data_IF_680681379389
#
_entry.id   IF_680681379389
#
_cell.length_a   1.000
_cell.length_b   1.000
_cell.length_c   1.000
_cell.angle_alpha   90.00
_cell.angle_beta   90.00
_cell.angle_gamma   90.00
#
_symmetry.space_group_name_H-M   'P 1'
#
loop_
_entity.id
_entity.type
_entity.pdbx_description
1 polymer ?
#
# COMPACT_ATOMS: atom_id res chain seq x y z
N UNK A 1 5.29 -18.19 1.90
CA UNK A 1 5.81 -16.77 0.81
C UNK A 1 6.54 -15.74 2.24
N UNK A 2 8.01 -15.82 1.93
CA UNK A 2 8.24 -14.61 3.14
C UNK A 2 8.34 -13.16 2.28
N UNK A 3 8.17 -11.73 3.38
CA UNK A 3 8.55 -10.77 2.56
C UNK A 3 9.84 -10.21 3.68
N UNK A 4 10.57 -9.35 3.10
CA UNK A 4 11.68 -8.54 3.79
C UNK A 4 11.35 -7.09 3.99
N UNK A 5 11.16 -6.55 5.02
CA UNK A 5 10.84 -4.92 5.45
C UNK A 5 12.22 -4.29 5.66
N UNK A 6 12.88 -3.32 5.00
CA UNK A 6 13.65 -2.75 5.58
C UNK A 6 12.91 -1.52 5.63
N UNK A 7 13.90 -0.56 6.85
CA UNK A 7 12.76 0.75 7.71
C UNK A 7 14.44 1.41 7.15
N UNK A 8 13.97 2.93 6.70
CA UNK A 8 15.01 3.97 6.76
C UNK A 8 14.47 4.96 6.82
N UNK A 9 15.31 6.11 7.13
CA UNK A 9 14.72 7.67 7.45
C UNK A 9 15.62 8.81 6.40
N UNK A 10 14.75 8.97 5.60
CA UNK A 10 15.68 10.32 4.21
C UNK A 10 14.92 11.17 4.64
N UNK A 11 16.03 12.35 4.85
CA UNK A 11 15.35 13.63 5.02
C UNK A 11 14.14 13.84 5.74
N UNK A 12 13.89 13.48 6.71
CA UNK A 12 12.94 13.47 7.64
C UNK A 12 11.65 12.51 7.59
N UNK A 13 12.27 11.91 6.24
CA UNK A 13 10.64 10.98 5.95
C UNK A 13 11.61 9.71 6.13
N UNK A 14 10.08 8.89 6.51
CA UNK A 14 10.03 7.02 7.01
C UNK A 14 9.86 6.38 6.13
N UNK A 15 11.00 5.67 5.19
CA UNK A 15 10.83 4.91 4.11
C UNK A 15 10.82 3.38 4.50
N UNK A 16 10.08 2.80 4.12
CA UNK A 16 9.59 1.23 4.10
C UNK A 16 9.92 0.79 2.57
N UNK A 17 11.26 -0.38 2.62
CA UNK A 17 11.33 -1.31 1.35
C UNK A 17 10.78 -2.48 1.80
N UNK A 18 10.02 -2.93 0.38
CA UNK A 18 9.60 -4.01 1.11
C UNK A 18 9.64 -5.21 -0.23
N UNK A 19 10.39 -6.29 0.01
CA UNK A 19 10.48 -7.51 -1.12
C UNK A 19 10.21 -8.92 -0.57
N UNK A 20 9.76 -9.61 -1.63
CA UNK A 20 9.62 -11.18 -1.75
C UNK A 20 10.95 -11.62 -1.74
N UNK A 21 11.34 -12.67 -0.64
CA UNK A 21 12.67 -13.70 -0.62
C UNK A 21 13.15 -13.68 -1.67
N UNK A 22 12.22 -13.70 -2.38
CA UNK A 22 13.10 -14.72 -3.85
C UNK A 22 12.79 -13.24 -5.00
N UNK A 23 12.87 -12.02 -4.47
CA UNK A 23 12.93 -11.22 -5.42
C UNK A 23 11.62 -11.26 -6.64
N UNK A 24 10.57 -11.41 -6.28
CA UNK A 24 9.96 -11.43 -7.55
C UNK A 24 8.69 -10.73 -7.44
N UNK A 25 8.59 -9.70 -6.26
CA UNK A 25 7.71 -8.45 -5.59
C UNK A 25 8.55 -7.51 -4.72
N UNK A 26 7.76 -6.64 -5.03
CA UNK A 26 8.41 -5.66 -4.39
C UNK A 26 7.41 -4.60 -3.98
N UNK A 27 7.78 -3.44 -3.83
CA UNK A 27 6.96 -1.79 -3.46
C UNK A 27 8.10 -1.09 -2.44
N UNK A 28 7.49 -0.05 -2.42
CA UNK A 28 7.87 0.99 -1.34
C UNK A 28 6.72 1.77 -0.59
N UNK A 29 7.03 1.62 0.60
CA UNK A 29 5.73 2.90 1.32
C UNK A 29 6.81 3.98 2.21
N UNK A 30 6.03 5.36 2.25
CA UNK A 30 6.58 6.19 2.81
C UNK A 30 5.23 7.29 3.57
N UNK A 31 6.05 7.54 4.72
CA UNK A 31 5.12 8.54 5.45
C UNK A 31 5.28 10.09 4.72
N UNK A 32 4.47 10.82 3.92
CA UNK A 32 4.52 12.16 4.27
C UNK A 32 5.10 12.65 4.78
N UNK A 33 5.56 13.77 4.69
CA UNK A 33 6.07 15.16 5.61
C UNK A 33 5.16 15.62 6.40
N UNK A 34 4.18 16.09 5.51
CA UNK A 34 2.78 16.60 6.58
C UNK A 34 1.71 15.53 6.77
N UNK A 35 1.72 14.46 6.76
CA UNK A 35 0.53 13.42 6.69
C UNK A 35 1.57 12.02 7.59
N UNK A 36 2.17 11.88 8.71
CA UNK A 36 2.79 11.45 9.28
C UNK A 36 1.97 10.00 10.16
N UNK A 37 0.97 10.37 9.71
CA UNK A 37 -0.29 9.31 10.26
C UNK A 37 -0.53 8.24 8.88
N UNK A 38 -0.05 8.36 7.87
CA UNK A 38 -0.40 7.76 6.70
C UNK A 38 1.00 7.19 5.95
N UNK A 39 0.86 5.81 5.05
CA UNK A 39 2.34 5.56 4.88
C UNK A 39 1.60 5.35 3.11
N UNK A 40 2.03 5.90 2.14
CA UNK A 40 1.87 6.31 0.71
C UNK A 40 2.53 5.15 0.26
N UNK A 41 1.73 3.80 -0.43
CA UNK A 41 2.54 2.70 -1.04
C UNK A 41 2.91 3.37 -2.89
N UNK A 42 3.79 3.18 -2.79
CA UNK A 42 4.42 3.24 -4.23
C UNK A 42 4.78 1.90 -4.96
N UNK A 43 4.96 1.82 -6.33
CA UNK A 43 5.60 0.91 -7.18
C UNK A 43 5.45 -0.40 -6.78
N UNK A 44 4.38 -0.77 -6.02
CA UNK A 44 4.18 -2.39 -6.00
C UNK A 44 3.77 -3.17 -7.58
N UNK A 45 5.33 -4.19 -7.48
CA UNK A 45 5.67 -4.77 -8.85
C UNK A 45 5.28 -6.37 -8.47
N UNK A 46 5.02 -7.02 -9.08
CA UNK A 46 5.35 -8.49 -9.31
C UNK A 46 6.00 -8.83 -10.80
N UNK A 47 6.78 -9.78 -10.63
CA UNK A 47 7.32 -10.49 -11.79
C UNK A 47 6.46 -10.98 -12.83
N UNK A 48 6.87 -11.39 -14.08
CA UNK A 48 5.54 -11.29 -14.52
C UNK A 48 4.97 -13.50 -14.50
N UNK A 49 6.41 -14.03 -14.14
CA UNK A 49 6.21 -15.06 -14.06
C UNK A 49 5.63 -15.60 -12.47
N UNK A 50 5.32 -14.66 -11.28
CA UNK A 50 4.75 -15.09 -10.58
C UNK A 50 3.87 -13.68 -9.87
N UNK A 51 2.65 -13.82 -11.22
CA UNK A 51 1.29 -13.06 -11.30
C UNK A 51 0.01 -13.78 -10.69
N UNK A 52 0.52 -14.85 -11.22
CA UNK A 52 -0.79 -16.12 -11.08
C UNK A 52 -0.44 -16.58 -9.35
N UNK A 53 0.30 -16.21 -8.97
CA UNK A 53 0.39 -16.77 -7.62
C UNK A 53 -0.21 -15.95 -6.17
N UNK A 54 -0.93 -15.10 -6.69
CA UNK A 54 -2.06 -14.22 -5.65
C UNK A 54 -0.48 -13.37 -4.99
N UNK A 55 0.93 -12.95 -5.69
CA UNK A 55 2.32 -12.53 -4.76
C UNK A 55 1.52 -11.26 -4.38
N UNK A 56 0.76 -10.39 -5.81
CA UNK A 56 0.34 -9.19 -5.19
C UNK A 56 -0.69 -8.60 -4.13
N UNK A 57 -1.47 -10.14 -3.53
CA UNK A 57 -2.13 -9.88 -2.80
C UNK A 57 -1.29 -9.95 -1.30
N UNK A 58 -0.65 -10.68 -1.39
CA UNK A 58 0.08 -11.24 -0.45
C UNK A 58 1.41 -10.18 0.16
N UNK A 59 1.50 -9.55 -0.70
CA UNK A 59 2.90 -8.36 -0.81
C UNK A 59 1.84 -6.87 -0.10
N UNK A 60 0.79 -6.90 -0.58
CA UNK A 60 0.08 -5.98 -0.33
C UNK A 60 -0.58 -6.09 1.32
N UNK A 61 -1.23 -7.15 1.94
CA UNK A 61 -1.21 -7.67 3.13
C UNK A 61 -0.06 -7.62 4.07
N UNK A 62 1.36 -7.85 3.41
CA UNK A 62 2.43 -7.75 4.32
C UNK A 62 2.69 -6.19 4.61
N UNK A 63 2.24 -5.50 3.54
CA UNK A 63 2.28 -3.91 3.87
C UNK A 63 1.09 -3.25 5.05
N UNK A 64 0.21 -4.25 4.45
CA UNK A 64 -0.89 -3.32 5.63
C UNK A 64 -0.37 -4.06 7.05
N UNK A 65 0.28 -5.19 7.06
CA UNK A 65 0.92 -5.50 8.68
C UNK A 65 1.92 -4.59 9.02
N UNK A 66 2.66 -4.35 7.92
CA UNK A 66 4.12 -3.04 8.61
C UNK A 66 3.14 -1.94 8.93
N UNK A 67 1.94 -1.26 8.60
CA UNK A 67 1.15 0.07 8.97
C UNK A 67 0.73 -0.33 10.25
N UNK A 68 0.26 -1.10 10.04
CA UNK A 68 -0.75 -1.75 11.90
C UNK A 68 0.62 -1.51 12.70
N UNK A 69 1.79 -2.51 12.51
CA UNK A 69 2.70 -2.55 13.63
C UNK A 69 3.46 -0.97 14.27
N UNK A 70 3.46 -0.25 12.96
CA UNK A 70 4.11 0.88 13.20
C UNK A 70 2.91 1.87 13.53
N UNK A 71 1.35 1.79 14.05
CA UNK A 71 0.63 2.57 14.47
C UNK A 71 0.21 3.92 13.00
N UNK A 72 0.59 3.35 12.02
CA UNK A 72 0.08 4.25 11.11
C UNK A 72 -1.67 3.96 10.59
N UNK A 73 -2.23 5.00 10.31
CA UNK A 73 -3.86 5.38 10.56
C UNK A 73 -4.33 4.18 9.30
N UNK A 74 -4.03 4.63 7.89
CA UNK A 74 -4.16 4.14 6.73
C UNK A 74 -2.91 4.30 5.94
N UNK A 75 -3.11 3.13 4.88
CA UNK A 75 -2.56 3.52 3.55
C UNK A 75 -3.15 3.77 1.99
N UNK A 76 -2.14 4.79 1.41
CA UNK A 76 -3.16 5.45 0.57
C UNK A 76 -2.18 5.22 -0.71
N UNK A 77 -2.69 5.52 -1.87
CA UNK A 77 -1.82 5.03 -3.09
C UNK A 77 -2.76 5.58 -3.97
N UNK A 78 -1.66 6.22 -5.51
CA UNK A 78 -2.24 6.91 -6.61
C UNK A 78 -2.36 5.84 -7.50
N UNK A 79 -3.10 5.09 -8.42
CA UNK A 79 -3.38 4.45 -9.67
C UNK A 79 -4.39 5.08 -10.82
N UNK A 80 -4.00 4.66 -11.71
CA UNK A 80 -4.54 5.11 -12.67
C UNK A 80 -5.69 4.52 -13.11
N UNK A 81 -6.80 5.78 -13.26
CA UNK A 81 -8.08 6.15 -13.43
C UNK A 81 -8.82 4.44 -14.21
N UNK A 82 -9.70 4.40 -13.72
CA UNK A 82 -11.14 3.28 -14.50
C UNK A 82 -9.91 2.52 -15.51
N UNK A 83 -8.71 1.84 -14.83
CA UNK A 83 -7.93 0.48 -15.12
C UNK A 83 -8.26 -0.83 -14.65
N UNK A 84 -7.88 -1.65 -14.73
CA UNK A 84 -7.92 -3.10 -14.04
C UNK A 84 -6.74 -2.66 -12.66
N UNK A 85 -6.00 -1.97 -12.41
CA UNK A 85 -5.34 -2.21 -10.90
C UNK A 85 -6.61 -1.15 -10.41
N UNK A 86 -7.18 -0.03 -10.56
CA UNK A 86 -8.30 0.44 -9.50
C UNK A 86 -8.88 -0.61 -9.00
N UNK A 87 -9.73 -1.29 -10.36
CA UNK A 87 -10.83 -2.21 -9.80
C UNK A 87 -10.37 -3.25 -8.75
N UNK A 88 -8.80 -3.66 -8.80
CA UNK A 88 -7.87 -4.90 -8.35
C UNK A 88 -7.76 -4.20 -6.97
N UNK A 89 -7.39 -3.49 -6.41
CA UNK A 89 -7.43 -2.40 -5.39
C UNK A 89 -8.32 -2.15 -4.84
N UNK A 90 -9.77 -1.81 -5.43
CA UNK A 90 -11.03 -2.16 -5.03
C UNK A 90 -11.52 -3.29 -4.08
N UNK A 91 -11.10 -4.31 -5.12
CA UNK A 91 -11.14 -5.81 -4.25
C UNK A 91 -10.56 -5.96 -3.11
N UNK A 92 -9.48 -5.32 -2.97
CA UNK A 92 -8.54 -5.52 -1.63
C UNK A 92 -8.77 -4.83 -0.68
N UNK A 93 -10.31 -3.77 -0.88
CA UNK A 93 -10.63 -2.94 0.16
C UNK A 93 -10.73 -1.60 0.30
N UNK A 94 -9.22 -0.97 -1.06
CA UNK A 94 -9.09 0.44 -0.97
C UNK A 94 -10.39 1.22 -1.67
N UNK A 95 -10.43 2.43 -1.46
CA UNK A 95 -11.97 2.87 -1.99
C UNK A 95 -11.28 4.48 -2.19
N UNK A 96 -11.47 4.85 -3.22
CA UNK A 96 -10.79 6.14 -4.04
C UNK A 96 -11.64 6.80 -3.37
N UNK A 97 -10.72 8.11 -2.60
CA UNK A 97 -10.98 9.43 -1.96
C UNK A 97 -11.01 11.00 -2.56
N UNK A 98 -10.28 10.94 -4.02
CA UNK A 98 -10.61 11.46 -4.84
C UNK A 98 -9.36 11.85 -6.04
N UNK A 99 -9.36 12.65 -6.98
CA UNK A 99 -8.69 13.02 -8.29
C UNK A 99 -7.42 13.38 -7.71
N UNK A 100 -6.15 13.24 -8.29
CA UNK A 100 -4.92 13.25 -8.37
C UNK A 100 -5.01 14.73 -8.84
N UNK A 101 -4.36 15.61 -7.93
CA UNK A 101 -4.57 17.06 -8.27
C UNK A 101 -3.63 17.88 -9.26
N UNK A 102 -2.49 17.06 -9.65
CA UNK A 102 -1.77 17.45 -11.03
C UNK A 102 -2.59 16.77 -12.25
N UNK A 103 -3.23 15.70 -12.10
CA UNK A 103 -3.72 15.03 -13.62
C UNK A 103 -5.18 14.67 -12.89
N UNK A 104 -6.13 14.93 -13.04
CA UNK A 104 -7.45 14.38 -12.68
C UNK A 104 -8.09 13.44 -13.34
N UNK A 105 -7.77 13.53 -14.30
CA UNK A 105 -8.35 12.78 -15.49
C UNK A 105 -7.22 11.61 -15.61
N UNK A 106 -6.19 11.57 -15.10
CA UNK A 106 -5.16 10.52 -15.50
C UNK A 106 -4.91 9.43 -13.98
N UNK A 107 -5.33 9.88 -13.01
CA UNK A 107 -5.22 9.14 -11.87
C UNK A 107 -6.34 9.55 -10.52
N UNK A 108 -6.40 8.86 -9.99
CA UNK A 108 -7.13 8.60 -8.35
C UNK A 108 -6.35 8.60 -6.85
N UNK A 109 -6.95 8.77 -6.42
CA UNK A 109 -6.15 8.40 -5.15
C UNK A 109 -6.72 7.37 -4.72
N UNK A 110 -6.53 6.26 -3.98
CA UNK A 110 -7.15 5.33 -3.29
C UNK A 110 -6.91 5.06 -1.35
N UNK A 111 -7.56 4.86 -0.70
CA UNK A 111 -6.96 4.50 0.59
C UNK A 111 -7.80 3.44 1.58
N UNK A 112 -6.98 2.58 2.40
CA UNK A 112 -7.66 1.67 3.48
C UNK A 112 -7.17 2.24 4.68
N UNK A 113 -8.60 2.24 5.73
CA UNK A 113 -7.95 2.71 7.10
C UNK A 113 -7.61 0.77 7.51
N UNK A 114 -6.45 0.92 8.72
CA UNK A 114 -5.66 -0.53 9.06
C UNK A 114 -6.69 0.00 10.16
N UNK A 115 -7.22 0.58 10.86
CA UNK A 115 -7.61 0.78 12.32
C UNK A 115 -9.02 0.13 12.50
N UNK A 116 -10.05 -0.15 11.30
CA UNK A 116 -11.01 -0.42 11.00
C UNK A 116 -11.07 -2.06 11.17
N UNK A 117 -10.00 -2.84 10.89
CA UNK A 117 -9.68 -4.09 11.35
C UNK A 117 -9.71 -4.31 12.98
N UNK A 118 -9.17 -3.09 13.07
CA UNK A 118 -9.32 -3.89 14.73
C UNK A 118 -10.44 -3.35 15.72
N UNK A 119 -10.94 -2.23 15.11
CA UNK A 119 -12.17 -1.77 15.55
C UNK A 119 -13.41 -3.05 15.52
N UNK A 120 -13.54 -3.78 14.31
CA UNK A 120 -14.02 -4.76 14.59
C UNK A 120 -13.81 -5.91 15.58
N UNK A 121 -12.43 -6.21 15.61
CA UNK A 121 -12.40 -7.08 16.23
C UNK A 121 -12.52 -7.09 17.76
N UNK A 122 -12.10 -5.60 18.27
CA UNK A 122 -12.67 -5.40 19.28
C UNK A 122 -14.20 -5.44 19.88
N UNK A 123 -14.79 -5.15 18.79
CA UNK A 123 -17.00 -5.48 19.33
C UNK A 123 -17.33 -6.59 19.08
N UNK A 124 -16.30 -7.30 18.12
CA UNK A 124 -16.71 -8.50 18.12
C UNK A 124 -16.75 -9.54 18.91
#
# INVERSE_FOLDING_TARGET
>A
MEFICQKCEWEETTVYAVMAADGKASCWMYSPKFEPHVLTLENLFVSQEARNEERGRKALRFCEEVAREHGYEKIDLKVRKDTWMQKWYEREGYDVFGPDLDEPMKYVWMEKYMSDEDSQRVFA
#
